data_IF_001443201948
#
_entry.id   IF_001443201948
#
_cell.length_a   1.000
_cell.length_b   1.000
_cell.length_c   1.000
_cell.angle_alpha   90.00
_cell.angle_beta   90.00
_cell.angle_gamma   90.00
#
_symmetry.space_group_name_H-M   'P 1'
#
loop_
_entity.id
_entity.type
_entity.pdbx_description
1 polymer ?
#
# COMPACT_ATOMS: atom_id res chain seq x y z
N UNK A 1 12.23 19.13 3.54
CA UNK A 1 10.79 19.08 3.77
C UNK A 1 10.11 19.00 5.38
N UNK A 2 9.65 19.99 5.85
CA UNK A 2 8.79 20.37 7.04
C UNK A 2 7.39 18.94 7.40
N UNK A 3 7.37 18.74 8.40
CA UNK A 3 5.91 18.28 8.75
C UNK A 3 4.66 18.75 8.13
N UNK A 4 3.80 17.99 8.02
CA UNK A 4 2.95 18.73 7.78
C UNK A 4 1.71 19.46 8.75
N UNK A 5 1.14 19.58 8.57
CA UNK A 5 -0.01 20.40 9.52
C UNK A 5 -1.02 19.44 10.02
N UNK A 6 -0.91 18.63 11.19
CA UNK A 6 -1.72 17.35 11.74
C UNK A 6 -3.21 17.88 12.04
N UNK A 7 -3.59 19.38 12.95
CA UNK A 7 -4.79 19.47 12.79
C UNK A 7 -5.62 20.07 11.05
N UNK A 8 -4.44 20.71 10.45
CA UNK A 8 -5.32 21.29 8.96
C UNK A 8 -5.30 19.54 8.11
N UNK A 9 -5.03 18.58 8.45
CA UNK A 9 -5.24 17.37 7.88
C UNK A 9 -6.15 16.58 8.14
N UNK A 10 -6.29 16.65 9.62
CA UNK A 10 -7.34 16.16 10.17
C UNK A 10 -9.11 17.14 9.65
N UNK A 11 -9.40 18.33 9.33
CA UNK A 11 -9.82 19.24 9.35
C UNK A 11 -10.21 18.86 7.40
N UNK A 12 -9.39 18.01 7.38
CA UNK A 12 -9.80 17.72 5.43
C UNK A 12 -9.00 18.84 4.35
N UNK A 13 -7.95 19.47 4.62
CA UNK A 13 -7.15 20.76 4.32
C UNK A 13 -7.03 19.96 3.27
N UNK A 14 -7.25 20.21 1.69
CA UNK A 14 -6.09 19.51 0.60
C UNK A 14 -5.08 20.00 0.23
N UNK A 15 -4.78 21.24 0.78
CA UNK A 15 -3.33 21.82 0.28
C UNK A 15 -2.71 21.04 1.50
N UNK A 16 -3.04 20.85 2.90
CA UNK A 16 -2.06 19.94 3.81
C UNK A 16 -1.91 18.74 3.45
N UNK A 17 -3.10 18.28 2.54
CA UNK A 17 -2.75 16.75 1.86
C UNK A 17 -2.01 16.83 1.28
N UNK A 18 -1.47 17.37 0.27
CA UNK A 18 -0.63 17.80 -0.87
C UNK A 18 0.46 17.86 -0.30
N UNK A 19 0.90 18.72 0.74
CA UNK A 19 2.07 18.77 1.79
C UNK A 19 2.29 17.20 2.64
N UNK A 20 1.55 16.36 3.05
CA UNK A 20 1.74 15.35 3.68
C UNK A 20 2.01 14.17 2.68
N UNK A 21 1.04 14.67 1.27
CA UNK A 21 1.79 13.42 0.39
C UNK A 21 3.17 13.21 0.00
N UNK A 22 3.77 14.45 -0.24
CA UNK A 22 5.21 14.61 -0.22
C UNK A 22 6.26 13.85 0.56
N UNK A 23 5.66 14.61 1.61
CA UNK A 23 6.24 13.95 2.99
C UNK A 23 6.30 12.52 3.14
N UNK A 24 5.15 12.01 3.12
CA UNK A 24 5.01 10.44 3.42
C UNK A 24 5.05 9.03 2.30
N UNK A 25 5.51 10.35 1.05
CA UNK A 25 5.59 9.06 -0.69
C UNK A 25 6.50 8.65 0.00
N UNK A 26 7.81 8.97 0.23
CA UNK A 26 9.41 8.10 0.54
C UNK A 26 9.09 6.92 1.17
N UNK A 27 8.44 7.08 2.15
CA UNK A 27 8.21 5.94 3.58
C UNK A 27 7.12 4.94 3.20
N UNK A 28 6.14 5.27 2.37
CA UNK A 28 5.16 4.50 1.84
C UNK A 28 6.05 3.86 0.52
N UNK A 29 6.15 4.20 -0.46
CA UNK A 29 7.16 3.92 -1.47
C UNK A 29 8.28 2.38 -1.22
N UNK A 30 8.89 3.10 -0.16
CA UNK A 30 10.12 2.44 0.43
C UNK A 30 9.51 1.43 0.71
N UNK A 31 8.69 1.24 1.73
CA UNK A 31 7.64 0.04 1.92
C UNK A 31 7.27 -1.14 1.47
N UNK A 32 6.69 -0.40 0.31
CA UNK A 32 5.43 -1.06 -0.73
C UNK A 32 6.89 -2.10 -1.79
N UNK A 33 7.80 -1.17 -2.35
CA UNK A 33 8.96 -1.22 -3.19
C UNK A 33 10.03 -2.41 -2.51
N UNK A 34 10.39 -3.11 -1.21
CA UNK A 34 10.72 -3.45 -0.22
C UNK A 34 9.87 -4.80 -0.70
N UNK A 35 8.82 -5.02 -0.25
CA UNK A 35 8.20 -5.91 -0.32
C UNK A 35 7.36 -6.61 -1.99
N UNK A 36 7.29 -5.95 -2.60
CA UNK A 36 6.56 -5.96 -4.20
C UNK A 36 7.62 -6.23 -5.40
N UNK A 37 8.47 -5.45 -5.52
CA UNK A 37 10.02 -5.76 -6.21
C UNK A 37 9.92 -6.54 -6.90
N UNK A 38 10.07 -8.00 -5.62
CA UNK A 38 11.08 -8.85 -6.13
C UNK A 38 9.53 -10.09 -6.97
N UNK A 39 8.15 -9.85 -7.24
CA UNK A 39 7.32 -10.36 -7.30
C UNK A 39 6.09 -9.68 -8.49
N UNK A 40 6.27 -8.61 -8.17
CA UNK A 40 4.97 -7.80 -8.51
C UNK A 40 5.66 -5.97 -8.83
N UNK A 41 6.70 -6.41 -9.50
CA UNK A 41 7.25 -5.04 -9.73
C UNK A 41 6.10 -3.10 -10.22
N UNK A 42 5.14 -3.97 -11.21
CA UNK A 42 4.21 -2.98 -11.19
C UNK A 42 3.14 -2.86 -10.47
N UNK A 43 3.46 -3.22 -9.15
CA UNK A 43 2.17 -2.93 -8.00
C UNK A 43 2.41 -2.29 -7.29
N UNK A 44 3.82 -1.63 -6.83
CA UNK A 44 4.84 -0.81 -5.99
C UNK A 44 3.67 0.63 -6.22
N UNK A 45 3.82 1.24 -7.04
CA UNK A 45 3.52 2.45 -7.31
C UNK A 45 1.91 2.99 -6.63
N UNK A 46 1.12 1.80 -7.13
CA UNK A 46 -0.57 1.50 -7.19
C UNK A 46 -0.17 1.15 -5.50
N UNK A 47 0.20 0.32 -4.85
CA UNK A 47 0.26 0.21 -3.35
C UNK A 47 0.69 1.37 -2.54
N UNK A 48 1.80 1.68 -2.57
CA UNK A 48 1.77 3.54 -2.09
C UNK A 48 0.50 4.09 -2.61
N UNK A 49 0.06 4.49 -3.49
CA UNK A 49 -0.95 5.28 -3.45
C UNK A 49 -2.29 5.16 -2.09
N UNK A 50 -2.48 3.53 -2.86
CA UNK A 50 -3.39 3.42 -1.60
C UNK A 50 -3.15 3.07 -0.40
N UNK A 51 -1.83 2.80 0.14
CA UNK A 51 -1.51 3.20 1.52
C UNK A 51 -1.67 4.41 2.19
N UNK A 52 -1.67 5.46 1.30
CA UNK A 52 -1.65 7.02 1.39
C UNK A 52 -3.35 7.26 1.76
N UNK A 53 -4.02 6.67 0.47
CA UNK A 53 -5.79 6.48 0.58
C UNK A 53 -6.26 5.97 1.99
N UNK A 54 -5.99 5.14 2.93
CA UNK A 54 -5.79 4.38 3.71
C UNK A 54 -5.46 5.00 5.02
N UNK A 55 -4.58 6.13 4.65
CA UNK A 55 -4.30 6.82 6.15
C UNK A 55 -5.54 8.14 6.39
N UNK A 56 -6.25 8.11 5.56
CA UNK A 56 -6.96 9.52 5.49
C UNK A 56 -8.45 8.96 6.58
N UNK A 57 -8.63 7.48 6.51
CA UNK A 57 -9.71 7.24 7.68
C UNK A 57 -9.12 6.72 8.66
N UNK A 58 -7.73 7.32 9.15
CA UNK A 58 -7.13 6.88 10.44
C UNK A 58 -6.67 8.33 11.00
N UNK A 59 -6.28 9.45 9.97
CA UNK A 59 -6.02 10.60 10.62
C UNK A 59 -6.63 11.04 11.63
N UNK A 60 -7.77 10.97 12.20
CA UNK A 60 -8.31 11.73 12.86
C UNK A 60 -8.20 10.91 14.25
N UNK A 61 -7.90 9.97 14.45
CA UNK A 61 -7.35 8.95 15.69
C UNK A 61 -5.16 9.60 15.59
N UNK A 62 -4.90 10.28 15.17
CA UNK A 62 -3.40 10.51 14.99
C UNK A 62 -3.32 11.61 16.15
N UNK A 63 -2.31 11.36 17.48
CA UNK A 63 -2.37 12.35 18.09
C UNK A 63 -0.91 13.19 18.19
N UNK A 64 0.18 12.86 17.09
CA UNK A 64 1.31 13.40 16.76
C UNK A 64 1.87 13.27 15.41
N UNK A 65 2.10 14.08 14.81
CA UNK A 65 2.52 14.53 13.39
C UNK A 65 3.55 13.55 12.90
N UNK A 66 4.21 12.90 13.86
CA UNK A 66 5.53 11.96 13.89
C UNK A 66 4.74 10.48 13.45
N UNK A 67 3.95 10.24 14.40
CA UNK A 67 3.22 8.94 14.55
C UNK A 67 2.12 9.06 12.66
N UNK A 68 2.29 9.65 11.88
CA UNK A 68 1.95 9.39 10.41
C UNK A 68 2.87 8.51 9.71
N UNK A 69 3.80 8.77 9.24
CA UNK A 69 5.20 8.06 9.24
C UNK A 69 5.16 6.44 9.46
N UNK A 70 4.92 5.89 11.24
CA UNK A 70 5.19 4.24 10.76
C UNK A 70 3.51 4.17 11.00
N UNK A 71 2.19 4.50 10.78
CA UNK A 71 1.33 4.64 10.07
C UNK A 71 1.12 4.13 8.68
N UNK A 72 1.66 4.98 8.04
CA UNK A 72 1.54 4.76 6.52
C UNK A 72 2.26 3.47 6.27
N UNK A 73 3.31 3.32 6.94
CA UNK A 73 5.02 2.14 6.46
C UNK A 73 4.06 0.94 7.32
N UNK A 74 3.05 0.88 8.26
CA UNK A 74 2.25 0.01 8.43
C UNK A 74 1.55 -0.54 7.67
N UNK A 75 0.21 0.14 7.26
CA UNK A 75 -0.56 0.45 6.26
C UNK A 75 -0.25 -0.53 4.89
N UNK A 76 0.75 0.42 4.62
CA UNK A 76 1.53 -0.31 3.04
C UNK A 76 2.35 -1.83 3.40
N UNK A 77 2.37 -1.72 4.44
CA UNK A 77 3.50 -3.56 4.90
C UNK A 77 2.28 -4.56 5.01
N UNK A 78 0.63 -4.30 5.27
CA UNK A 78 -0.17 -4.90 5.10
C UNK A 78 -0.74 -5.08 4.39
N UNK A 79 -1.16 -3.99 3.35
CA UNK A 79 -1.41 -4.16 1.84
C UNK A 79 -0.91 -5.09 0.84
N UNK A 80 0.72 -4.72 1.13
CA UNK A 80 1.83 -5.42 0.08
C UNK A 80 1.32 -6.98 0.80
N UNK A 81 1.98 -7.44 2.11
CA UNK A 81 1.97 -8.70 2.43
C UNK A 81 0.44 -9.46 2.09
N UNK A 82 -0.81 -8.80 2.06
CA UNK A 82 -2.23 -8.91 1.32
C UNK A 82 -2.28 -9.75 -0.05
N UNK A 83 -1.40 -8.57 -0.98
CA UNK A 83 -1.47 -8.62 -2.29
C UNK A 83 -0.41 -9.79 -2.67
N UNK A 84 0.52 -10.21 -1.40
CA UNK A 84 1.34 -11.04 -2.21
C UNK A 84 0.59 -12.55 -1.67
N UNK A 85 -0.01 -12.60 -0.87
CA UNK A 85 -0.71 -13.83 -0.68
C UNK A 85 -1.82 -14.00 -1.66
N UNK A 86 -2.57 -13.46 -2.02
CA UNK A 86 -3.53 -12.87 -3.39
C UNK A 86 -2.80 -13.73 -4.61
N UNK A 87 -1.73 -12.86 -5.08
CA UNK A 87 -0.89 -13.40 -6.13
C UNK A 87 -0.53 -14.80 -6.20
N UNK A 88 0.04 -16.03 -4.59
CA UNK A 88 0.58 -17.03 -4.74
C UNK A 88 -0.67 -17.65 -4.17
N UNK A 89 -1.85 -17.62 -4.22
CA UNK A 89 -3.31 -18.00 -4.05
C UNK A 89 -3.86 -18.26 -5.38
N UNK A 90 -3.50 -17.22 -6.18
CA UNK A 90 -4.16 -17.36 -7.56
C UNK A 90 -3.34 -18.27 -8.44
N UNK A 91 -1.70 -18.19 -8.03
CA UNK A 91 -1.16 -19.20 -8.93
C UNK A 91 -1.07 -20.80 -8.12
N UNK A 92 -1.90 -21.34 -7.35
CA UNK A 92 -1.41 -22.59 -6.92
C UNK A 92 -3.05 -22.86 -6.94
N UNK A 93 -4.06 -21.92 -7.08
CA UNK A 93 -5.58 -22.04 -8.00
C UNK A 93 -5.19 -22.66 -9.45
N UNK A 94 -4.47 -21.91 -9.85
CA UNK A 94 -4.47 -22.05 -11.55
C UNK A 94 -3.58 -23.10 -11.95
N UNK A 95 -3.16 -23.80 -11.03
CA UNK A 95 -2.34 -25.02 -11.65
C UNK A 95 -3.09 -26.34 -11.40
N UNK A 96 -4.29 -26.46 -11.17
CA UNK A 96 -5.05 -27.53 -10.63
C UNK A 96 -5.71 -28.22 -12.35
N UNK A 97 -5.69 -27.21 -13.14
CA UNK A 97 -6.72 -27.63 -14.66
C UNK A 97 -5.82 -27.37 -15.56
N UNK A 98 -5.17 -28.20 -16.09
CA UNK A 98 -4.50 -28.32 -17.32
C UNK A 98 -3.98 -30.24 -17.15
N UNK A 99 -4.71 -30.80 -17.22
CA UNK A 99 -4.13 -32.62 -17.12
C UNK A 99 -5.76 -33.28 -17.45
N UNK A 100 -6.54 -33.38 -18.41
CA UNK A 100 -7.43 -33.93 -19.03
C UNK A 100 -8.12 -33.39 -20.87
N UNK A 101 -7.96 -34.28 -21.40
CA UNK A 101 -8.51 -34.22 -22.87
C UNK A 101 -6.83 -34.30 -23.26
N UNK A 102 -6.25 -35.56 -23.22
CA UNK A 102 -5.81 -36.74 -24.81
C UNK A 102 -5.95 -38.05 -24.62
N UNK A 103 -7.23 -37.88 -25.07
CA UNK A 103 -7.43 -38.86 -26.46
C UNK A 103 -8.26 -39.64 -26.95
N UNK A 104 -8.83 -39.25 -28.01
CA UNK A 104 -9.16 -40.25 -28.94
C UNK A 104 -8.44 -40.75 -29.74
N UNK A 105 -8.04 -42.49 -29.82
CA UNK A 105 -8.37 -42.98 -30.85
C UNK A 105 -8.77 -44.57 -30.25
#
# INVERSE_FOLDING_TARGET
MDAPDLIALQCGNADAWDEAFRWLWPVAFAVARGKLSPFLPADVEDMAIESLGGLVEKVSEVKQVEELKPLVASIAHYRAVSRLREHFAAKRGGSATKHFWSSQN
#
